data_IF_475551963821
#
_entry.id   IF_475551963821
#
_cell.length_a   1.000
_cell.length_b   1.000
_cell.length_c   1.000
_cell.angle_alpha   90.00
_cell.angle_beta   90.00
_cell.angle_gamma   90.00
#
_symmetry.space_group_name_H-M   'P 1'
#
loop_
_entity.id
_entity.type
_entity.pdbx_description
1 polymer ?
#
# COMPACT_ATOMS: atom_id res chain seq x y z
N UNK A 1 -27.41 8.60 -8.68
CA UNK A 1 -27.23 7.35 -8.02
C UNK A 1 -26.07 6.96 -9.05
N UNK A 2 -24.94 6.37 -8.58
CA UNK A 2 -24.21 5.59 -9.00
C UNK A 2 -24.28 4.43 -8.73
N UNK A 3 -24.48 3.42 -9.11
CA UNK A 3 -24.63 1.64 -8.25
C UNK A 3 -23.06 1.16 -8.51
N UNK A 4 -22.44 1.56 -7.66
CA UNK A 4 -20.97 0.68 -8.18
C UNK A 4 -21.36 -0.60 -7.35
N UNK A 5 -21.28 -1.70 -8.48
CA UNK A 5 -21.42 -3.17 -8.34
C UNK A 5 -19.95 -3.63 -7.51
N UNK A 6 -20.59 -4.62 -6.45
CA UNK A 6 -18.77 -5.28 -6.65
C UNK A 6 -18.34 -5.65 -7.16
N UNK A 7 -16.54 -5.38 -7.06
CA UNK A 7 -16.12 -6.12 -8.24
C UNK A 7 -15.89 -7.45 -7.99
N UNK A 8 -16.75 -8.23 -9.00
CA UNK A 8 -16.42 -9.20 -9.83
C UNK A 8 -15.12 -8.85 -11.27
N UNK A 9 -14.18 -9.21 -10.61
CA UNK A 9 -12.50 -8.90 -11.25
C UNK A 9 -12.56 -9.03 -13.02
N UNK A 10 -13.64 -10.21 -13.41
CA UNK A 10 -14.04 -10.73 -14.81
C UNK A 10 -15.14 -9.78 -15.47
N UNK A 11 -16.07 -9.42 -14.51
CA UNK A 11 -17.08 -8.26 -15.10
C UNK A 11 -16.37 -7.04 -15.54
N UNK A 12 -15.29 -6.62 -14.23
CA UNK A 12 -14.33 -5.43 -14.52
C UNK A 12 -14.16 -5.28 -15.51
N UNK A 13 -13.22 -5.98 -15.71
CA UNK A 13 -11.81 -6.25 -17.64
C UNK A 13 -12.87 -6.70 -18.35
N UNK A 14 -14.29 -7.19 -18.72
CA UNK A 14 -15.05 -7.12 -19.77
C UNK A 14 -15.60 -5.74 -19.92
N UNK A 15 -16.20 -5.15 -18.87
CA UNK A 15 -16.62 -4.13 -18.58
C UNK A 15 -15.46 -3.06 -19.35
N UNK A 16 -14.74 -2.80 -18.94
CA UNK A 16 -13.38 -1.53 -19.02
C UNK A 16 -12.99 -1.83 -20.53
N UNK A 17 -13.16 -3.15 -21.26
CA UNK A 17 -12.26 -3.23 -22.46
C UNK A 17 -13.77 -2.79 -23.42
N UNK A 18 -15.31 -3.17 -23.16
CA UNK A 18 -16.48 -2.67 -23.75
C UNK A 18 -16.49 -1.56 -23.79
N UNK A 19 -16.61 -0.89 -23.00
CA UNK A 19 -16.41 1.21 -22.61
C UNK A 19 -15.64 1.84 -22.96
N UNK A 20 -14.26 1.25 -23.53
CA UNK A 20 -13.25 1.74 -23.35
C UNK A 20 -12.57 2.76 -22.32
N UNK A 21 -12.59 2.11 -21.37
CA UNK A 21 -12.46 2.82 -19.95
C UNK A 21 -10.97 3.19 -19.44
N UNK A 22 -10.58 4.41 -19.20
CA UNK A 22 -9.07 4.79 -18.66
C UNK A 22 -9.09 4.35 -17.49
N UNK A 23 -7.59 4.00 -17.33
CA UNK A 23 -7.26 3.84 -16.05
C UNK A 23 -6.86 4.82 -15.69
N UNK A 24 -7.60 4.91 -14.25
CA UNK A 24 -7.26 6.24 -13.20
C UNK A 24 -6.33 5.97 -12.52
N UNK A 25 -5.05 6.40 -12.41
CA UNK A 25 -3.98 5.95 -11.55
C UNK A 25 -3.69 7.57 -10.25
N UNK A 26 -4.64 7.25 -9.33
CA UNK A 26 -4.65 7.85 -8.27
C UNK A 26 -3.78 7.88 -7.27
N UNK A 27 -2.30 9.08 -6.79
CA UNK A 27 -1.40 8.91 -5.98
C UNK A 27 -1.99 8.64 -4.75
N UNK A 28 -1.20 7.67 -3.63
CA UNK A 28 -1.20 7.59 -2.51
C UNK A 28 -1.24 8.65 -1.66
N UNK A 29 -2.04 9.37 -1.11
CA UNK A 29 -1.98 10.12 0.36
C UNK A 29 -0.33 10.05 0.74
N UNK A 30 0.05 11.00 0.89
CA UNK A 30 1.43 11.61 1.70
C UNK A 30 1.59 11.73 3.24
N UNK A 31 2.69 11.54 4.19
CA UNK A 31 2.36 11.38 5.38
C UNK A 31 1.82 12.77 5.89
N UNK A 32 1.75 14.01 4.88
CA UNK A 32 0.83 14.90 5.50
C UNK A 32 -0.43 15.17 5.23
N UNK A 33 -1.29 14.33 4.51
CA UNK A 33 -2.25 14.22 4.07
C UNK A 33 -2.50 13.06 5.50
N UNK A 34 -1.80 11.96 5.95
CA UNK A 34 -2.75 11.19 6.48
C UNK A 34 -2.40 12.00 8.03
N UNK A 35 -1.59 12.76 8.27
CA UNK A 35 -1.14 13.71 9.59
C UNK A 35 -2.84 14.44 9.54
N UNK A 36 -2.92 14.88 8.34
CA UNK A 36 -4.46 16.02 8.19
C UNK A 36 -5.71 15.10 9.09
N UNK A 37 -5.87 13.90 8.36
CA UNK A 37 -6.58 12.58 8.50
C UNK A 37 -7.17 12.14 10.14
N UNK A 38 -5.27 12.15 10.68
CA UNK A 38 -5.27 11.92 12.26
C UNK A 38 -5.72 13.04 13.45
N UNK A 39 -5.79 14.44 13.00
CA UNK A 39 -5.74 15.56 13.38
C UNK A 39 -7.63 15.61 13.80
N UNK A 40 -7.89 14.84 12.22
CA UNK A 40 -9.79 15.54 11.92
C UNK A 40 -10.01 14.45 12.45
N UNK A 41 -9.91 13.39 13.17
CA UNK A 41 -10.55 12.35 13.36
C UNK A 41 -10.01 12.15 15.04
N UNK A 42 -9.15 12.81 15.75
CA UNK A 42 -8.83 13.65 17.28
C UNK A 42 -10.15 14.38 17.37
N UNK A 43 -10.33 15.42 16.70
CA UNK A 43 -11.15 16.66 16.80
C UNK A 43 -12.85 15.93 16.84
N UNK A 44 -13.00 14.68 15.89
CA UNK A 44 -14.01 14.24 15.88
C UNK A 44 -14.44 13.05 16.72
N UNK A 45 -13.68 12.33 18.09
CA UNK A 45 -13.41 11.59 18.72
C UNK A 45 -13.98 10.36 17.98
N UNK A 46 -13.05 10.31 16.87
CA UNK A 46 -13.14 8.66 15.99
C UNK A 46 -11.79 7.71 16.16
N UNK A 47 -11.11 8.67 17.20
CA UNK A 47 -9.63 7.68 17.54
C UNK A 47 -10.45 6.04 18.54
N UNK A 48 -10.33 5.29 17.47
CA UNK A 48 -10.66 3.87 18.01
C UNK A 48 -9.36 3.92 19.47
N UNK A 49 -10.41 3.47 19.96
CA UNK A 49 -9.57 2.52 21.72
C UNK A 49 -9.39 1.17 21.66
N UNK A 50 -8.14 1.05 20.79
CA UNK A 50 -8.04 -0.22 19.99
C UNK A 50 -6.96 -0.71 21.70
N UNK A 51 -7.88 -1.53 22.54
CA UNK A 51 -7.59 -2.39 23.63
C UNK A 51 -6.82 -1.66 24.93
N UNK A 52 -7.43 -1.78 26.13
CA UNK A 52 -7.38 -1.70 27.67
C UNK A 52 -6.60 -2.52 27.99
N UNK A 53 -5.50 -3.20 27.38
CA UNK A 53 -4.27 -4.14 27.74
C UNK A 53 -3.04 -3.54 27.60
N UNK A 54 -2.43 -1.91 28.55
CA UNK A 54 -1.05 -2.16 28.92
C UNK A 54 -0.26 -1.75 27.39
N UNK A 55 0.24 -0.28 27.22
CA UNK A 55 1.40 0.28 27.30
C UNK A 55 0.75 1.42 26.44
N UNK A 56 1.10 2.70 27.04
CA UNK A 56 1.75 3.88 26.95
C UNK A 56 0.32 4.56 25.77
N UNK A 57 -0.05 6.14 26.74
CA UNK A 57 0.18 6.95 25.76
C UNK A 57 1.09 7.95 24.84
N UNK A 58 1.09 7.12 24.19
CA UNK A 58 1.84 6.99 22.96
C UNK A 58 0.69 8.04 22.50
N UNK A 59 0.83 9.29 21.96
CA UNK A 59 0.17 10.12 20.71
C UNK A 59 -0.22 9.17 19.27
N UNK A 60 -1.55 9.97 19.28
CA UNK A 60 -2.53 8.61 18.27
C UNK A 60 -1.33 8.80 16.74
N UNK A 61 -1.24 10.33 16.80
CA UNK A 61 -0.18 10.15 15.30
C UNK A 61 1.22 9.55 15.40
N UNK A 62 1.60 9.28 16.68
CA UNK A 62 3.36 8.55 16.41
C UNK A 62 2.73 6.85 16.42
N UNK A 63 1.78 6.25 16.77
CA UNK A 63 1.29 5.22 16.40
C UNK A 63 0.84 5.07 14.93
N UNK A 64 0.46 5.83 14.57
CA UNK A 64 -0.10 6.22 12.84
C UNK A 64 1.39 6.42 12.14
N UNK A 65 2.28 7.29 12.85
CA UNK A 65 3.68 7.11 12.23
C UNK A 65 4.28 5.94 11.78
N UNK A 66 4.67 4.87 12.49
CA UNK A 66 5.16 4.07 13.30
C UNK A 66 4.75 2.95 12.04
N UNK A 67 3.12 2.87 11.83
CA UNK A 67 2.42 2.00 10.74
C UNK A 67 2.57 2.61 9.10
N UNK A 68 2.64 3.74 8.97
CA UNK A 68 2.76 4.56 7.78
C UNK A 68 4.52 3.61 7.75
N UNK A 69 5.46 4.02 8.51
CA UNK A 69 6.51 3.69 8.02
C UNK A 69 7.14 2.12 7.67
N UNK A 70 5.92 1.19 7.76
CA UNK A 70 6.55 0.12 7.85
C UNK A 70 5.10 -0.57 6.30
N UNK A 71 3.74 0.18 5.87
CA UNK A 71 3.31 -0.22 4.95
C UNK A 71 2.88 0.60 4.27
N UNK A 72 3.59 2.00 4.25
CA UNK A 72 3.23 2.98 3.52
C UNK A 72 2.56 4.03 3.73
N UNK A 73 1.93 5.05 3.48
CA UNK A 73 0.56 5.58 3.90
C UNK A 73 -0.72 5.17 3.25
N UNK A 74 -0.85 4.18 3.30
CA UNK A 74 -2.02 2.83 3.03
C UNK A 74 -3.17 3.27 3.85
N UNK A 75 -4.11 4.41 3.90
CA UNK A 75 -4.84 4.01 4.69
C UNK A 75 -5.86 3.16 5.23
N UNK A 76 -6.12 2.27 4.38
CA UNK A 76 -6.89 0.95 5.09
C UNK A 76 -6.12 -0.04 6.15
N UNK A 77 -4.86 0.27 6.27
CA UNK A 77 -3.66 -0.41 7.45
C UNK A 77 -3.18 0.32 8.14
N UNK A 78 -3.26 1.91 8.41
CA UNK A 78 -2.44 2.33 9.10
C UNK A 78 -3.43 2.68 10.44
N UNK A 79 -4.90 3.24 9.87
CA UNK A 79 -5.44 3.50 11.08
C UNK A 79 -6.43 2.12 12.14
N UNK A 80 -5.62 0.80 11.52
CA UNK A 80 -6.40 -0.26 12.50
C UNK A 80 -5.91 -1.30 12.88
N UNK A 81 -5.64 -1.32 13.90
CA UNK A 81 -4.14 -2.32 14.67
C UNK A 81 -4.78 -3.82 13.77
N UNK A 82 -5.89 -4.20 13.87
CA UNK A 82 -5.96 -5.22 13.03
C UNK A 82 -5.47 -5.52 11.64
N UNK A 83 -5.98 -4.50 10.98
CA UNK A 83 -5.87 -4.35 9.51
C UNK A 83 -4.27 -4.15 9.71
N UNK A 84 -3.74 -4.02 10.08
CA UNK A 84 -2.11 -3.22 10.02
C UNK A 84 -1.61 -4.61 10.19
N UNK A 85 -1.63 -5.22 11.74
CA UNK A 85 -1.28 -6.77 12.44
C UNK A 85 -1.19 -8.10 10.94
N UNK A 86 -2.73 -7.76 10.56
CA UNK A 86 -2.86 -8.69 9.22
C UNK A 86 -1.78 -8.32 7.68
N UNK A 87 -2.05 -7.45 7.87
CA UNK A 87 -1.23 -6.61 6.58
C UNK A 87 0.50 -7.38 6.62
N UNK A 88 1.02 -7.11 7.95
CA UNK A 88 2.40 -7.24 7.69
C UNK A 88 2.76 -8.56 7.41
N UNK A 89 1.60 -9.73 8.51
CA UNK A 89 1.66 -10.48 8.49
C UNK A 89 1.86 -11.18 6.67
N UNK A 90 1.24 -10.70 5.82
CA UNK A 90 0.48 -10.97 4.61
C UNK A 90 1.81 -10.64 3.69
N UNK A 91 2.73 -9.61 4.01
CA UNK A 91 3.54 -9.32 3.62
C UNK A 91 4.92 -10.13 3.87
N UNK A 92 4.73 -10.16 5.06
CA UNK A 92 6.25 -11.26 5.68
C UNK A 92 6.34 -12.72 5.36
N UNK A 93 4.96 -13.35 5.21
CA UNK A 93 4.99 -14.62 4.91
C UNK A 93 4.84 -14.58 3.36
N UNK A 94 4.60 -13.44 2.64
CA UNK A 94 5.09 -13.68 1.09
C UNK A 94 6.66 -13.52 0.46
N UNK A 95 7.23 -12.45 1.82
CA UNK A 95 8.63 -12.04 1.72
C UNK A 95 9.50 -13.37 1.95
N UNK A 96 9.18 -14.31 2.38
CA UNK A 96 9.61 -15.63 3.06
C UNK A 96 9.24 -16.37 2.29
N UNK A 97 8.26 -16.79 1.38
CA UNK A 97 7.66 -17.76 0.52
C UNK A 97 8.23 -17.19 -1.01
N UNK A 98 9.19 -16.14 -1.19
CA UNK A 98 9.79 -15.95 -2.29
C UNK A 98 10.66 -17.09 -2.96
N UNK A 99 10.97 -17.36 -4.13
CA UNK A 99 11.61 -18.07 -4.70
C UNK A 99 12.87 -17.45 -5.16
N UNK A 100 13.97 -17.86 -6.13
CA UNK A 100 14.87 -17.26 -6.72
C UNK A 100 14.13 -16.84 -8.20
N UNK A 101 13.09 -17.14 -8.76
CA UNK A 101 12.49 -16.44 -10.09
C UNK A 101 11.57 -15.39 -9.43
N UNK A 102 11.24 -15.47 -8.37
CA UNK A 102 10.16 -14.42 -7.99
C UNK A 102 11.35 -13.05 -8.01
N UNK A 103 12.57 -12.70 -7.95
CA UNK A 103 13.89 -12.11 -8.24
C UNK A 103 13.06 -10.76 -9.71
N UNK A 104 11.97 -11.61 -10.41
CA UNK A 104 11.93 -10.58 -11.19
C UNK A 104 11.03 -9.45 -11.07
N UNK A 105 10.47 -9.82 -9.97
CA UNK A 105 9.76 -9.28 -9.27
C UNK A 105 10.67 -7.37 -9.22
N UNK A 106 12.28 -7.28 -8.79
CA UNK A 106 13.04 -6.30 -8.18
C UNK A 106 13.58 -5.77 -10.05
N UNK A 107 13.85 -6.37 -11.06
CA UNK A 107 14.03 -5.90 -12.12
C UNK A 107 12.35 -5.29 -12.25
N UNK A 108 11.51 -4.96 -12.37
CA UNK A 108 9.94 -3.75 -12.74
C UNK A 108 10.87 -3.00 -12.08
N UNK A 109 11.02 -3.00 -10.54
CA UNK A 109 11.72 -2.25 -9.98
C UNK A 109 12.09 -0.57 -10.63
N UNK A 110 11.17 0.61 -10.06
CA UNK A 110 11.57 1.83 -10.82
C UNK A 110 11.28 1.97 -12.43
N UNK A 111 11.00 0.95 -13.05
CA UNK A 111 10.31 1.20 -14.38
C UNK A 111 8.94 1.11 -14.82
N UNK A 112 8.20 1.58 -15.71
CA UNK A 112 6.94 1.29 -15.73
C UNK A 112 5.99 0.10 -16.66
N UNK A 113 7.01 -0.81 -16.27
CA UNK A 113 6.51 -2.00 -16.71
C UNK A 113 5.40 -2.57 -15.98
N UNK A 114 4.50 -3.11 -16.73
CA UNK A 114 3.86 -3.73 -16.12
C UNK A 114 3.95 -4.72 -14.66
N UNK A 115 3.55 -4.77 -13.71
CA UNK A 115 4.06 -5.69 -12.47
C UNK A 115 2.97 -6.87 -13.32
N UNK A 116 3.59 -8.29 -13.01
CA UNK A 116 2.57 -9.73 -13.34
C UNK A 116 1.53 -9.23 -11.62
N UNK A 117 0.14 -9.62 -12.38
CA UNK A 117 -0.89 -9.46 -11.16
C UNK A 117 -0.54 -10.96 -10.82
N UNK A 118 0.16 -11.00 -10.51
CA UNK A 118 0.37 -12.50 -9.76
C UNK A 118 -0.42 -12.30 -7.78
N UNK A 119 -1.46 -13.03 -7.38
CA UNK A 119 -2.30 -11.93 -6.34
C UNK A 119 -1.08 -11.66 -5.31
N UNK A 120 0.14 -11.60 -5.58
CA UNK A 120 1.08 -10.86 -3.98
C UNK A 120 2.10 -10.11 -4.50
N UNK A 121 1.99 -9.65 -5.98
CA UNK A 121 2.82 -8.25 -5.98
C UNK A 121 2.43 -7.21 -5.16
N UNK A 122 1.09 -7.00 -5.02
CA UNK A 122 0.81 -5.31 -4.50
C UNK A 122 1.20 -6.01 -3.10
N UNK A 123 1.36 -6.89 -2.56
CA UNK A 123 2.00 -7.09 -0.78
C UNK A 123 3.07 -6.03 -0.69
N UNK A 124 4.31 -5.95 -1.92
CA UNK A 124 5.38 -5.68 -2.01
C UNK A 124 5.78 -4.63 -3.00
N UNK A 125 5.34 -4.12 -4.23
CA UNK A 125 5.19 -3.31 -4.98
C UNK A 125 4.18 -2.85 -4.79
N UNK A 126 4.12 -0.72 -4.85
CA UNK A 126 3.12 -0.18 -5.34
C UNK A 126 3.76 0.91 -6.38
N UNK A 127 2.51 1.06 -6.97
CA UNK A 127 2.90 2.16 -8.09
C UNK A 127 3.19 3.44 -7.75
N UNK A 128 3.86 4.42 -8.00
CA UNK A 128 4.07 5.52 -7.96
C UNK A 128 3.93 6.49 -9.49
N UNK A 129 3.61 8.01 -9.28
CA UNK A 129 3.19 8.45 -10.41
C UNK A 129 4.19 9.25 -10.20
N UNK A 130 5.42 9.47 -10.70
CA UNK A 130 6.35 10.60 -11.42
C UNK A 130 6.38 11.33 -12.45
N UNK A 131 6.28 12.49 -12.03
CA UNK A 131 6.20 13.83 -12.85
C UNK A 131 7.90 14.06 -13.88
N UNK A 132 7.81 13.93 -14.95
CA UNK A 132 9.20 14.41 -15.35
C UNK A 132 8.83 15.66 -15.76
N UNK A 133 10.14 16.20 -16.53
CA UNK A 133 10.36 17.71 -17.57
C UNK A 133 8.94 17.48 -18.87
N UNK A 134 8.93 19.00 -18.67
CA UNK A 134 8.39 19.11 -19.98
C UNK A 134 6.40 18.68 -19.84
N UNK A 135 5.57 18.80 -18.55
CA UNK A 135 5.23 18.11 -17.75
C UNK A 135 4.44 16.66 -17.98
N UNK A 136 5.24 15.38 -18.16
CA UNK A 136 4.90 14.51 -18.61
C UNK A 136 4.92 13.66 -17.31
N UNK A 137 4.51 13.02 -17.65
CA UNK A 137 4.22 11.50 -16.31
C UNK A 137 4.18 10.06 -16.81
N UNK A 138 5.18 9.41 -15.62
CA UNK A 138 5.54 8.07 -15.95
C UNK A 138 5.00 7.07 -14.45
N UNK A 139 3.94 6.11 -14.40
CA UNK A 139 3.42 5.24 -13.42
C UNK A 139 4.99 4.69 -13.49
N UNK A 140 5.67 4.37 -12.53
CA UNK A 140 6.62 3.69 -11.94
C UNK A 140 6.61 2.63 -10.57
N UNK A 141 7.04 1.45 -10.84
CA UNK A 141 7.49 0.45 -9.60
C UNK A 141 8.09 1.06 -8.90
N UNK A 142 7.58 0.83 -7.22
CA UNK A 142 8.20 1.03 -6.16
C UNK A 142 8.11 0.60 -4.93
N UNK A 143 8.89 0.36 -3.62
CA UNK A 143 8.52 -0.76 -3.13
C UNK A 143 7.27 -0.33 -1.84
N UNK A 144 6.25 -0.84 -1.45
CA UNK A 144 5.68 -0.04 -0.64
C UNK A 144 6.40 0.58 0.72
N UNK A 145 7.21 0.30 1.29
CA UNK A 145 8.11 0.81 2.34
C UNK A 145 9.01 0.81 2.23
N UNK A 146 10.21 1.16 2.66
CA UNK A 146 11.86 0.76 3.70
C UNK A 146 11.95 -0.38 4.46
N UNK A 147 11.12 -0.51 5.38
CA UNK A 147 10.88 -2.22 6.05
C UNK A 147 10.86 -3.18 5.36
N UNK A 148 10.14 -3.52 4.32
CA UNK A 148 9.56 -4.37 3.43
C UNK A 148 10.76 -4.49 2.53
N UNK A 149 11.76 -3.66 2.04
CA UNK A 149 12.68 -3.31 1.32
C UNK A 149 13.94 -4.04 2.22
N UNK A 150 13.80 -3.89 3.12
CA UNK A 150 14.90 -4.59 4.21
C UNK A 150 14.70 -6.40 4.67
N UNK A 151 13.38 -6.11 5.13
CA UNK A 151 13.07 -7.49 4.89
C UNK A 151 13.52 -8.57 4.06
N UNK A 152 13.54 -8.10 2.84
CA UNK A 152 13.56 -9.21 1.40
C UNK A 152 15.19 -8.78 1.21
N UNK A 153 15.77 -8.12 1.50
CA UNK A 153 17.31 -7.69 1.55
C UNK A 153 17.78 -8.81 2.76
N UNK A 154 16.88 -9.19 3.34
CA UNK A 154 17.55 -10.09 4.78
C UNK A 154 17.08 -11.32 3.97
N UNK A 155 16.24 -11.61 3.78
CA UNK A 155 15.52 -13.23 3.47
C UNK A 155 16.91 -13.59 2.37
N UNK A 156 17.88 -13.20 1.27
CA UNK A 156 18.74 -13.08 0.69
C UNK A 156 19.97 -13.32 1.15
N UNK A 157 20.09 -13.29 2.41
CA UNK A 157 21.46 -13.56 3.23
C UNK A 157 21.55 -14.84 3.79
N UNK A 158 20.51 -15.12 4.36
CA UNK A 158 20.17 -16.56 4.66
C UNK A 158 19.87 -17.88 4.17
#
# INVERSE_FOLDING_TARGET
MIVVTSPNKNNYESWANLVGAEQIIINCPEENDVRAICIWKERNGQVEEESEDEEEEADYWKKVKERIDKVGPLLRYVFDQRKYKSRIYSCEGKVNSMNLFDTNYYSILGTNEVCDDSHSSHKVVKVVRVRGGKKSELPLNALVSSYLGNLTYASWRS
#
